data_IF_901977095465
#
_entry.id   IF_901977095465
#
_cell.length_a   1.000
_cell.length_b   1.000
_cell.length_c   1.000
_cell.angle_alpha   90.00
_cell.angle_beta   90.00
_cell.angle_gamma   90.00
#
_symmetry.space_group_name_H-M   'P 1'
#
loop_
_entity.id
_entity.type
_entity.pdbx_description
1 polymer ?
#
# COMPACT_ATOMS: atom_id res chain seq x y z
N UNK A 1 -26.95 33.23 -11.79
CA UNK A 1 -26.04 32.25 -10.60
C UNK A 1 -25.58 31.10 -11.27
N UNK A 2 -23.99 31.22 -10.95
CA UNK A 2 -23.72 29.63 -11.30
C UNK A 2 -23.97 28.76 -9.86
N UNK A 3 -23.96 27.68 -10.39
CA UNK A 3 -24.03 26.34 -9.57
C UNK A 3 -23.51 26.23 -7.75
N UNK A 4 -22.14 27.19 -8.16
CA UNK A 4 -21.36 27.20 -7.12
C UNK A 4 -22.02 28.52 -6.05
N UNK A 5 -22.56 29.62 -6.70
CA UNK A 5 -23.07 30.55 -5.84
C UNK A 5 -24.53 30.18 -5.08
N UNK A 6 -25.21 29.15 -5.73
CA UNK A 6 -26.66 28.63 -5.33
C UNK A 6 -26.20 27.63 -3.93
N UNK A 7 -24.92 26.76 -4.09
CA UNK A 7 -24.07 25.72 -3.05
C UNK A 7 -23.74 26.89 -1.56
N UNK A 8 -23.04 28.29 -2.30
CA UNK A 8 -22.67 28.93 -1.13
C UNK A 8 -23.49 29.39 -0.27
N UNK A 9 -25.28 30.24 -1.06
CA UNK A 9 -26.30 30.26 -0.49
C UNK A 9 -27.08 29.06 0.77
N UNK A 10 -26.98 28.01 -0.17
CA UNK A 10 -27.53 26.44 0.41
C UNK A 10 -26.14 26.28 1.71
N UNK A 11 -25.34 27.06 2.16
CA UNK A 11 -23.93 27.14 3.19
C UNK A 11 -22.13 26.08 2.76
N UNK A 12 -21.97 27.03 2.04
CA UNK A 12 -20.89 26.84 2.02
C UNK A 12 -20.04 25.68 2.94
N UNK A 13 -19.60 25.71 4.04
CA UNK A 13 -18.87 25.39 5.34
C UNK A 13 -19.80 24.67 6.51
N UNK A 14 -21.43 24.35 5.86
CA UNK A 14 -22.81 24.64 7.01
C UNK A 14 -22.35 23.26 8.20
N UNK A 15 -23.28 23.19 8.62
CA UNK A 15 -23.41 21.73 10.07
C UNK A 15 -23.44 20.36 9.19
N UNK A 16 -24.26 20.70 7.67
CA UNK A 16 -23.85 18.98 7.33
C UNK A 16 -22.67 18.66 7.00
N UNK A 17 -22.05 19.56 6.42
CA UNK A 17 -20.59 19.00 6.09
C UNK A 17 -19.79 18.92 6.91
N UNK A 18 -19.73 19.52 8.17
CA UNK A 18 -19.13 19.01 9.34
C UNK A 18 -19.31 18.10 9.80
N UNK A 19 -20.31 17.74 9.73
CA UNK A 19 -21.22 15.89 10.49
C UNK A 19 -20.73 15.00 9.33
N UNK A 20 -20.15 15.19 7.98
CA UNK A 20 -20.43 14.52 7.07
C UNK A 20 -18.89 14.04 7.24
N UNK A 21 -18.05 15.69 7.50
CA UNK A 21 -16.15 15.24 6.87
C UNK A 21 -16.26 14.39 9.17
N UNK A 22 -16.50 14.55 10.01
CA UNK A 22 -16.40 13.89 11.19
C UNK A 22 -16.84 12.33 10.72
N UNK A 23 -17.73 11.93 10.31
CA UNK A 23 -18.11 10.86 9.85
C UNK A 23 -17.29 9.91 8.91
N UNK A 24 -17.00 10.69 8.01
CA UNK A 24 -15.94 10.35 6.88
C UNK A 24 -14.38 10.02 7.69
N UNK A 25 -14.26 11.16 8.16
CA UNK A 25 -13.04 10.90 9.15
C UNK A 25 -13.21 9.91 10.46
N UNK A 26 -13.76 9.38 11.03
CA UNK A 26 -14.03 8.38 11.93
C UNK A 26 -13.82 7.30 11.06
N UNK A 27 -14.82 7.17 10.16
CA UNK A 27 -14.73 6.02 9.15
C UNK A 27 -13.20 5.61 8.72
N UNK A 28 -12.71 6.30 8.09
CA UNK A 28 -11.13 6.40 7.48
C UNK A 28 -10.02 5.67 8.70
N UNK A 29 -10.51 6.54 9.89
CA UNK A 29 -9.14 6.23 10.96
C UNK A 29 -9.70 4.68 11.46
N UNK A 30 -10.66 3.86 11.31
CA UNK A 30 -11.27 2.78 11.90
C UNK A 30 -10.30 1.87 10.81
N UNK A 31 -10.70 2.00 9.40
CA UNK A 31 -10.27 1.40 8.62
C UNK A 31 -8.63 1.18 8.16
N UNK A 32 -8.19 2.52 8.77
CA UNK A 32 -6.25 2.49 8.75
C UNK A 32 -6.20 1.86 10.00
N UNK A 33 -6.67 1.38 11.30
CA UNK A 33 -6.83 0.69 12.16
C UNK A 33 -6.72 -0.59 12.13
N UNK A 34 -7.58 -1.22 11.31
CA UNK A 34 -7.87 -2.29 10.45
C UNK A 34 -6.25 -2.87 10.07
N UNK A 35 -6.29 -2.02 8.70
CA UNK A 35 -5.26 -2.68 7.89
C UNK A 35 -4.01 -2.98 8.72
N UNK A 36 -3.47 -2.10 9.94
CA UNK A 36 -2.23 -2.45 10.61
C UNK A 36 -2.33 -3.53 11.87
N UNK A 37 -3.63 -3.26 12.40
CA UNK A 37 -3.72 -4.64 13.51
C UNK A 37 -3.32 -5.83 12.70
N UNK A 38 -3.17 -6.29 11.71
CA UNK A 38 -2.45 -7.63 11.09
C UNK A 38 -1.25 -7.42 11.21
N UNK A 39 -0.23 -6.50 11.38
CA UNK A 39 1.12 -6.40 11.46
C UNK A 39 1.41 -7.10 12.82
N UNK A 40 0.52 -6.80 13.64
CA UNK A 40 0.49 -7.13 15.08
C UNK A 40 -0.39 -8.55 15.71
N UNK A 41 -1.38 -8.77 15.14
CA UNK A 41 -1.98 -10.08 15.22
C UNK A 41 -1.18 -11.40 14.51
N UNK A 42 -1.18 -11.07 13.25
CA UNK A 42 -0.37 -12.15 12.30
C UNK A 42 1.41 -12.31 12.75
N UNK A 43 2.08 -11.50 13.63
CA UNK A 43 3.39 -11.98 14.07
C UNK A 43 3.90 -12.87 14.33
N UNK A 44 4.44 -13.20 13.87
CA UNK A 44 5.61 -15.24 14.28
C UNK A 44 6.78 -14.70 15.04
N UNK A 45 6.40 -15.41 16.34
CA UNK A 45 7.39 -15.08 17.48
C UNK A 45 8.23 -15.68 17.27
N UNK A 46 9.05 -16.05 18.25
CA UNK A 46 10.09 -16.98 18.03
C UNK A 46 9.79 -18.42 18.48
N UNK A 47 10.10 -19.57 17.81
CA UNK A 47 9.61 -20.64 17.70
C UNK A 47 10.61 -22.17 17.78
N UNK A 48 10.20 -22.94 18.45
CA UNK A 48 10.98 -24.41 18.36
C UNK A 48 10.22 -25.49 18.38
N UNK A 49 10.27 -26.75 17.96
CA UNK A 49 9.82 -28.12 18.15
C UNK A 49 9.66 -27.99 19.98
N UNK A 50 8.35 -28.58 19.86
CA UNK A 50 8.15 -29.50 21.18
C UNK A 50 8.77 -30.31 21.36
N UNK A 51 9.62 -30.65 22.11
CA UNK A 51 10.68 -31.62 22.60
C UNK A 51 9.86 -32.47 24.03
N UNK A 52 9.64 -33.91 23.57
CA UNK A 52 9.41 -34.64 24.83
C UNK A 52 10.43 -34.26 26.35
N UNK A 53 11.39 -34.45 26.20
CA UNK A 53 12.80 -34.14 27.01
C UNK A 53 13.07 -32.77 27.74
N UNK A 54 12.25 -32.01 27.32
CA UNK A 54 11.74 -30.54 27.47
C UNK A 54 10.81 -29.95 27.93
N UNK A 55 9.63 -30.80 27.49
CA UNK A 55 8.17 -30.35 27.53
C UNK A 55 7.08 -31.15 28.22
N UNK A 56 7.69 -32.47 28.36
CA UNK A 56 6.90 -32.79 29.31
C UNK A 56 7.34 -33.53 30.33
N UNK A 57 6.87 -33.05 31.02
CA UNK A 57 7.42 -33.08 32.79
C UNK A 57 7.30 -34.90 33.60
N UNK A 58 6.75 -36.00 32.79
CA UNK A 58 6.90 -37.28 32.80
C UNK A 58 8.28 -37.25 32.31
N UNK A 59 8.68 -37.10 31.05
CA UNK A 59 9.70 -37.24 30.55
C UNK A 59 11.09 -36.88 30.74
N UNK A 60 10.83 -36.11 31.32
CA UNK A 60 11.80 -35.26 32.37
C UNK A 60 12.69 -36.06 33.38
N UNK A 61 11.23 -36.51 34.65
CA UNK A 61 11.81 -37.10 35.88
C UNK A 61 12.47 -38.70 35.85
N UNK A 62 12.56 -38.97 34.20
CA UNK A 62 13.14 -40.31 33.59
C UNK A 62 14.53 -39.82 33.34
N UNK A 63 15.16 -39.00 33.60
CA UNK A 63 16.45 -38.60 33.08
C UNK A 63 17.07 -39.03 34.88
N UNK A 64 18.41 -39.42 34.81
CA UNK A 64 18.80 -39.36 35.78
C UNK A 64 19.82 -37.94 36.09
N UNK A 65 19.52 -37.25 37.43
CA UNK A 65 20.90 -36.09 37.36
C UNK A 65 19.99 -34.73 36.90
N UNK A 66 19.41 -33.62 37.20
CA UNK A 66 19.00 -32.53 37.08
C UNK A 66 20.35 -31.60 35.80
N UNK A 67 20.21 -32.10 34.73
CA UNK A 67 20.71 -31.50 33.27
C UNK A 67 19.93 -30.00 33.56
N UNK A 68 20.72 -29.30 33.14
CA UNK A 68 20.29 -27.91 32.67
C UNK A 68 18.98 -28.00 31.49
N UNK A 69 18.50 -26.84 31.39
CA UNK A 69 17.82 -27.03 30.18
C UNK A 69 18.18 -26.40 28.76
N UNK A 70 18.81 -26.06 29.30
CA UNK A 70 19.65 -25.84 27.73
C UNK A 70 21.08 -26.64 27.35
N UNK A 71 21.02 -27.39 27.70
CA UNK A 71 21.87 -29.20 27.71
C UNK A 71 20.90 -29.94 27.42
N UNK A 72 19.68 -30.22 27.81
CA UNK A 72 18.63 -31.14 26.86
C UNK A 72 17.74 -30.19 25.91
N UNK A 73 17.77 -29.02 25.55
CA UNK A 73 18.16 -28.46 24.00
C UNK A 73 18.90 -28.70 22.86
N UNK A 74 19.90 -28.30 23.50
CA UNK A 74 20.91 -29.08 22.24
C UNK A 74 20.99 -30.00 22.29
N UNK A 75 20.57 -31.07 23.01
CA UNK A 75 20.65 -32.56 22.69
C UNK A 75 19.10 -32.46 21.68
N UNK A 76 18.49 -31.79 22.24
CA UNK A 76 17.17 -32.45 21.47
C UNK A 76 16.51 -31.13 20.00
N UNK A 77 17.30 -30.50 19.65
CA UNK A 77 17.17 -29.75 18.71
C UNK A 77 18.69 -29.21 17.89
N UNK A 78 18.70 -29.30 16.86
CA UNK A 78 19.97 -28.86 16.29
C UNK A 78 20.31 -27.71 15.93
N UNK A 79 21.56 -26.87 15.97
CA UNK A 79 21.85 -26.15 15.91
C UNK A 79 21.43 -24.72 14.15
N UNK A 80 20.83 -23.94 14.36
CA UNK A 80 20.34 -23.64 13.04
C UNK A 80 21.53 -23.02 12.61
N UNK A 81 21.24 -21.56 11.62
CA UNK A 81 22.10 -20.71 10.85
C UNK A 81 22.95 -19.66 11.83
N UNK A 82 22.33 -19.50 12.85
CA UNK A 82 22.79 -18.45 13.78
C UNK A 82 23.40 -19.13 15.35
N UNK A 83 23.51 -20.13 15.22
CA UNK A 83 23.58 -20.88 16.83
C UNK A 83 22.58 -20.82 17.72
N UNK A 84 21.37 -20.61 17.25
CA UNK A 84 20.02 -20.59 17.81
C UNK A 84 19.24 -21.75 17.37
N UNK A 85 18.75 -22.37 18.25
CA UNK A 85 17.99 -24.25 18.12
C UNK A 85 17.11 -23.44 16.63
N UNK A 86 17.53 -24.63 15.71
CA UNK A 86 16.29 -24.74 14.17
C UNK A 86 15.37 -24.80 14.65
N UNK A 87 14.44 -23.89 14.28
CA UNK A 87 12.95 -23.45 14.27
C UNK A 87 12.33 -24.68 13.91
N UNK A 88 12.32 -25.11 12.59
CA UNK A 88 11.19 -25.93 11.88
C UNK A 88 12.12 -27.69 11.95
N UNK A 89 12.88 -28.11 12.85
CA UNK A 89 12.96 -29.40 12.75
C UNK A 89 13.97 -29.39 14.16
N UNK A 90 13.59 -31.43 14.53
CA UNK A 90 14.19 -31.57 15.67
C UNK A 90 15.08 -32.87 15.78
N UNK A 91 15.68 -33.35 16.44
CA UNK A 91 16.55 -34.66 16.50
C UNK A 91 15.89 -35.37 16.49
N UNK A 92 15.66 -36.62 15.52
CA UNK A 92 14.78 -37.77 15.50
C UNK A 92 14.91 -39.09 16.52
N UNK A 93 16.42 -38.49 17.66
CA UNK A 93 16.75 -39.67 19.02
C UNK A 93 17.61 -38.07 19.42
N UNK A 94 17.73 -38.32 20.58
CA UNK A 94 18.16 -37.37 21.32
C UNK A 94 19.58 -37.84 21.40
N UNK A 95 20.74 -36.56 21.04
CA UNK A 95 21.90 -36.80 20.58
C UNK A 95 22.84 -36.23 21.75
N UNK A 96 23.05 -37.09 22.81
CA UNK A 96 23.54 -36.95 24.08
C UNK A 96 25.16 -37.12 23.60
N UNK A 97 25.75 -37.37 22.60
CA UNK A 97 26.60 -37.33 22.29
C UNK A 97 27.13 -35.98 22.28
N UNK A 98 26.66 -34.93 21.94
CA UNK A 98 26.26 -33.71 22.19
C UNK A 98 26.96 -32.94 23.19
N UNK A 99 26.65 -33.47 24.22
CA UNK A 99 27.24 -33.13 25.69
C UNK A 99 29.02 -33.42 25.66
N UNK A 100 28.93 -34.53 25.25
CA UNK A 100 30.76 -34.92 26.00
C UNK A 100 31.90 -34.25 24.76
N UNK A 101 32.72 -33.04 25.75
CA UNK A 101 33.45 -32.31 25.87
C UNK A 101 34.71 -32.47 24.88
N UNK A 102 34.69 -34.16 24.95
CA UNK A 102 35.88 -34.19 23.74
C UNK A 102 35.04 -34.87 22.27
N UNK A 103 34.01 -35.38 21.94
CA UNK A 103 33.39 -35.45 20.98
C UNK A 103 33.34 -33.80 19.90
N UNK A 104 34.53 -34.31 18.57
CA UNK A 104 34.13 -33.00 17.27
C UNK A 104 32.96 -33.60 17.22
N UNK A 105 32.28 -32.44 17.28
CA UNK A 105 30.62 -32.07 16.79
C UNK A 105 30.53 -32.95 15.24
N UNK A 106 30.56 -33.90 14.89
CA UNK A 106 29.95 -34.73 14.04
C UNK A 106 28.89 -33.93 13.19
N UNK A 107 29.43 -33.95 11.89
CA UNK A 107 28.03 -33.42 11.29
C UNK A 107 27.19 -34.11 11.18
N UNK A 108 26.03 -33.76 11.44
CA UNK A 108 24.51 -34.60 11.91
C UNK A 108 24.10 -34.69 10.32
N UNK A 109 23.54 -35.59 10.54
CA UNK A 109 22.75 -36.05 8.58
C UNK A 109 21.17 -35.56 9.03
N UNK A 110 21.06 -35.12 7.49
CA UNK A 110 19.38 -35.06 7.35
C UNK A 110 18.78 -35.75 8.08
N UNK A 111 19.06 -37.09 7.54
CA UNK A 111 18.49 -38.10 8.38
C UNK A 111 18.42 -38.37 9.80
N UNK A 112 19.30 -37.91 10.39
CA UNK A 112 18.88 -37.66 12.04
C UNK A 112 17.81 -36.45 12.33
N UNK A 113 17.12 -35.82 11.61
CA UNK A 113 16.40 -34.81 11.86
C UNK A 113 14.67 -35.16 11.50
N UNK A 114 14.22 -34.85 11.99
CA UNK A 114 12.43 -34.83 11.65
C UNK A 114 11.82 -33.06 11.25
N UNK A 115 10.52 -33.32 10.78
CA UNK A 115 10.08 -32.19 11.06
C UNK A 115 9.07 -32.37 12.15
N UNK A 116 8.88 -31.28 13.20
CA UNK A 116 8.13 -31.26 14.65
C UNK A 116 7.02 -31.63 14.67
N UNK A 117 6.36 -32.62 14.87
CA UNK A 117 5.25 -33.53 14.60
C UNK A 117 4.50 -33.37 15.80
N UNK A 118 5.20 -33.49 17.06
CA UNK A 118 4.12 -33.30 18.29
C UNK A 118 4.11 -31.82 18.69
N UNK A 119 3.66 -30.77 17.70
CA UNK A 119 4.13 -29.68 18.00
C UNK A 119 4.96 -28.68 18.14
N UNK A 120 4.50 -27.47 18.77
CA UNK A 120 5.05 -26.22 18.75
C UNK A 120 5.62 -25.23 20.09
N UNK A 121 6.34 -24.84 20.21
CA UNK A 121 6.33 -24.21 21.70
C UNK A 121 6.99 -22.74 21.04
N UNK A 122 6.04 -21.70 21.68
CA UNK A 122 6.44 -20.50 21.29
C UNK A 122 6.68 -19.58 22.21
N UNK A 123 7.55 -18.68 22.19
CA UNK A 123 7.72 -17.27 23.52
C UNK A 123 6.68 -16.46 23.43
N UNK A 124 6.49 -16.22 24.27
CA UNK A 124 5.01 -15.56 24.83
C UNK A 124 5.20 -14.34 25.58
N UNK A 125 6.91 -13.65 25.71
CA UNK A 125 7.53 -12.68 26.50
C UNK A 125 6.73 -11.40 25.48
N UNK A 126 6.59 -11.58 24.47
CA UNK A 126 6.28 -9.98 23.49
C UNK A 126 4.98 -10.13 23.11
N UNK A 127 4.22 -11.39 23.20
CA UNK A 127 2.77 -11.54 22.25
C UNK A 127 2.54 -12.78 23.12
N UNK A 128 1.26 -12.50 23.84
CA UNK A 128 0.45 -13.02 24.46
C UNK A 128 0.03 -14.63 23.75
N UNK A 129 -0.96 -13.81 22.59
CA UNK A 129 -0.96 -14.79 21.86
C UNK A 129 -1.55 -14.01 20.05
N UNK A 130 -1.29 -14.68 19.09
CA UNK A 130 -1.06 -14.52 17.92
C UNK A 130 -1.89 -15.38 16.98
N UNK A 131 -2.58 -14.89 15.79
CA UNK A 131 -3.29 -15.69 14.68
C UNK A 131 -1.89 -17.44 14.22
N UNK A 132 -0.42 -16.97 14.34
CA UNK A 132 0.63 -17.78 14.02
C UNK A 132 0.18 -18.97 15.64
N UNK A 133 0.63 -18.48 15.90
CA UNK A 133 0.35 -18.91 17.49
C UNK A 133 -0.56 -20.34 17.58
N UNK A 134 -2.08 -19.82 17.56
CA UNK A 134 -3.20 -20.40 17.48
C UNK A 134 -3.47 -21.88 16.61
N UNK A 135 -3.17 -21.55 15.24
CA UNK A 135 -3.26 -22.54 13.76
C UNK A 135 -2.08 -22.95 13.18
N UNK A 136 -0.93 -22.66 14.09
CA UNK A 136 0.31 -23.68 14.13
C UNK A 136 0.94 -23.17 12.49
N UNK A 137 0.79 -21.73 12.20
CA UNK A 137 1.41 -21.38 10.83
C UNK A 137 2.42 -21.20 10.56
N UNK A 138 3.67 -21.75 11.14
CA UNK A 138 4.78 -21.98 10.82
C UNK A 138 5.65 -23.08 9.72
N UNK A 139 6.34 -23.02 9.62
CA UNK A 139 7.14 -24.22 8.43
C UNK A 139 7.08 -24.48 7.48
N UNK A 140 6.23 -25.93 7.66
CA UNK A 140 5.22 -26.47 6.45
C UNK A 140 3.85 -25.46 6.25
N UNK A 141 3.61 -24.77 6.89
CA UNK A 141 2.18 -24.00 6.51
C UNK A 141 2.63 -22.39 6.80
N UNK A 142 3.85 -21.78 6.63
CA UNK A 142 4.31 -20.33 6.10
C UNK A 142 3.49 -19.76 5.10
N UNK A 143 3.28 -20.20 4.14
CA UNK A 143 2.73 -19.72 3.07
C UNK A 143 1.57 -19.68 3.01
N UNK A 144 0.51 -19.85 4.62
CA UNK A 144 -0.72 -20.09 4.81
C UNK A 144 -0.85 -18.29 5.22
N UNK A 145 0.51 -17.51 6.07
CA UNK A 145 0.45 -16.42 6.47
C UNK A 145 0.02 -15.50 5.19
N UNK A 146 0.85 -15.25 3.81
CA UNK A 146 1.07 -14.53 3.27
C UNK A 146 -0.33 -14.35 2.03
N UNK A 147 -1.05 -15.34 2.05
CA UNK A 147 -1.99 -15.95 1.08
C UNK A 147 -3.20 -15.30 2.06
N UNK A 148 -3.27 -15.49 3.34
CA UNK A 148 -3.85 -14.58 4.41
C UNK A 148 -4.50 -13.27 4.35
N UNK A 149 -3.48 -12.98 3.81
CA UNK A 149 -3.01 -11.01 4.08
C UNK A 149 -3.31 -10.81 2.18
N UNK A 150 -3.33 -11.73 1.59
CA UNK A 150 -3.63 -11.53 -0.18
C UNK A 150 -5.22 -11.64 0.24
N UNK A 151 -5.79 -12.83 0.30
CA UNK A 151 -7.29 -12.64 1.00
C UNK A 151 -7.85 -11.51 1.06
N UNK A 152 -7.37 -11.19 2.33
CA UNK A 152 -7.89 -10.03 2.95
C UNK A 152 -7.84 -8.63 2.23
N UNK A 153 -6.92 -8.92 1.62
CA UNK A 153 -6.79 -7.67 0.84
C UNK A 153 -7.38 -7.25 -0.43
N UNK A 154 -7.65 -9.09 -1.15
CA UNK A 154 -8.71 -9.08 -2.32
C UNK A 154 -10.40 -8.98 -1.80
N UNK A 155 -10.62 -9.32 -0.18
CA UNK A 155 -11.66 -9.23 -0.28
C UNK A 155 -11.86 -8.00 0.02
N UNK A 156 -11.20 -6.55 0.34
CA UNK A 156 -11.56 -5.37 0.14
C UNK A 156 -11.65 -4.54 -0.92
N UNK A 157 -11.42 -5.08 -1.88
CA UNK A 157 -11.40 -4.84 -3.44
C UNK A 157 -13.20 -5.46 -3.69
N UNK A 158 -13.05 -7.17 -3.55
CA UNK A 158 -14.71 -7.21 -4.07
C UNK A 158 -15.31 -6.54 -2.79
N UNK A 159 -15.55 -6.24 -2.07
CA UNK A 159 -16.32 -5.36 -1.05
C UNK A 159 -16.62 -3.89 -1.44
N UNK A 160 -15.39 -3.08 -2.25
CA UNK A 160 -15.49 -2.21 -2.49
C UNK A 160 -16.14 -1.95 -3.97
N UNK A 161 -16.52 -3.11 -4.89
CA UNK A 161 -16.71 -3.26 -6.03
C UNK A 161 -18.44 -3.54 -5.75
N UNK A 162 -18.58 -4.00 -4.60
CA UNK A 162 -20.51 -4.94 -4.11
C UNK A 162 -20.98 -3.33 -3.57
N UNK A 163 -19.90 -3.03 -2.29
CA UNK A 163 -20.72 -2.29 -1.90
C UNK A 163 -20.99 -0.68 -1.99
N UNK A 164 -19.88 -0.07 -3.06
CA UNK A 164 -20.19 0.58 -4.12
C UNK A 164 -22.00 1.29 -4.33
N UNK A 165 -21.98 0.29 -5.49
CA UNK A 165 -23.60 0.35 -6.11
C UNK A 165 -24.58 0.29 -4.84
N UNK A 166 -24.40 -0.61 -4.27
CA UNK A 166 -25.16 -0.61 -2.94
C UNK A 166 -25.62 0.60 -2.32
N UNK A 167 -24.12 1.42 -1.72
CA UNK A 167 -24.05 2.72 -1.36
C UNK A 167 -25.09 4.06 -2.43
N UNK A 168 -24.43 3.59 -3.45
CA UNK A 168 -25.45 4.50 -4.82
C UNK A 168 -26.99 4.56 -4.40
N UNK A 169 -27.46 2.95 -3.92
CA UNK A 169 -28.53 2.69 -3.93
C UNK A 169 -29.48 2.96 -2.67
N UNK A 170 -28.51 3.18 -1.73
CA UNK A 170 -29.32 3.12 -0.19
C UNK A 170 -28.25 4.28 0.71
N UNK A 171 -27.76 5.43 0.05
CA UNK A 171 -27.46 6.50 0.30
C UNK A 171 -27.47 7.48 -0.10
N UNK A 172 -28.26 8.96 0.15
CA UNK A 172 -28.07 9.93 -0.43
C UNK A 172 -26.95 10.57 -1.64
N UNK A 173 -27.65 10.25 -2.87
CA UNK A 173 -26.38 10.66 -3.74
C UNK A 173 -25.89 12.09 -3.89
N UNK A 174 -25.10 12.33 -4.52
CA UNK A 174 -24.82 14.26 -3.87
C UNK A 174 -25.61 14.77 -5.14
N UNK A 175 -26.02 15.71 -5.08
CA UNK A 175 -26.93 16.84 -5.57
C UNK A 175 -26.93 17.12 -6.53
N UNK A 176 -25.64 17.46 -7.06
CA UNK A 176 -24.87 17.72 -8.41
C UNK A 176 -24.58 16.36 -9.39
N UNK A 177 -24.73 15.48 -8.89
CA UNK A 177 -24.75 14.28 -10.01
C UNK A 177 -25.82 13.82 -10.14
N UNK A 178 -26.96 14.34 -9.35
CA UNK A 178 -28.62 13.95 -9.54
C UNK A 178 -28.81 14.78 -10.48
N UNK A 179 -28.40 16.12 -10.50
CA UNK A 179 -28.86 16.72 -11.30
C UNK A 179 -27.79 16.93 -12.78
N UNK A 180 -26.96 16.80 -12.77
CA UNK A 180 -26.31 16.39 -14.52
C UNK A 180 -26.30 15.03 -14.72
N UNK A 181 -27.31 13.72 -13.62
CA UNK A 181 -27.79 12.97 -14.60
C UNK A 181 -29.52 12.81 -14.82
N UNK A 182 -29.93 14.12 -15.03
CA UNK A 182 -31.45 14.44 -15.01
C UNK A 182 -31.98 14.32 -14.46
N UNK A 183 -31.83 13.88 -13.13
CA UNK A 183 -32.79 13.40 -11.94
C UNK A 183 -33.35 14.80 -11.11
N UNK A 184 -33.82 15.61 -11.69
CA UNK A 184 -33.57 17.03 -11.33
C UNK A 184 -34.82 17.31 -10.08
N UNK A 185 -35.69 16.48 -9.63
CA UNK A 185 -36.39 16.18 -8.58
C UNK A 185 -35.98 15.40 -7.01
N UNK A 186 -35.11 14.45 -7.12
CA UNK A 186 -34.22 13.96 -6.26
C UNK A 186 -33.19 14.77 -6.03
N UNK A 187 -32.24 15.66 -7.02
CA UNK A 187 -31.42 17.07 -6.57
C UNK A 187 -31.55 18.09 -5.56
N UNK A 188 -33.29 18.48 -6.24
CA UNK A 188 -33.70 19.04 -5.50
C UNK A 188 -34.35 19.10 -4.06
N UNK A 189 -34.70 17.58 -3.57
CA UNK A 189 -35.17 17.04 -2.77
C UNK A 189 -33.74 16.92 -1.04
N UNK A 190 -32.74 16.42 -2.16
CA UNK A 190 -31.19 16.71 -1.21
C UNK A 190 -30.73 17.49 -0.60
N UNK A 191 -31.11 18.72 -1.69
CA UNK A 191 -30.40 19.97 -1.19
C UNK A 191 -31.24 20.82 -0.43
N UNK A 192 -32.88 21.24 -0.76
CA UNK A 192 -33.47 20.80 0.32
C UNK A 192 -33.46 20.75 1.82
N UNK A 193 -32.92 19.39 1.79
CA UNK A 193 -32.25 18.85 3.05
C UNK A 193 -31.09 19.54 3.65
N UNK A 194 -29.99 19.81 3.37
CA UNK A 194 -29.10 20.07 3.55
C UNK A 194 -29.29 21.40 3.77
N UNK A 195 -30.28 22.20 3.03
CA UNK A 195 -30.55 23.57 3.56
C UNK A 195 -31.19 23.71 4.62
N UNK A 196 -31.95 22.43 5.03
CA UNK A 196 -33.09 22.55 6.93
C UNK A 196 -31.61 22.16 7.89
N UNK A 197 -31.11 20.72 7.30
CA UNK A 197 -29.94 20.74 8.32
C UNK A 197 -29.32 22.28 8.52
N UNK A 198 -28.74 22.96 7.67
CA UNK A 198 -27.72 24.32 7.97
C UNK A 198 -28.46 25.47 8.47
N UNK A 199 -30.22 25.21 8.79
CA UNK A 199 -31.23 26.07 9.13
C UNK A 199 -31.16 27.47 8.24
N UNK A 200 -30.99 27.01 6.87
CA UNK A 200 -31.04 28.19 5.66
C UNK A 200 -32.62 28.15 5.41
N UNK A 201 -33.73 28.35 6.14
CA UNK A 201 -35.00 28.43 5.37
C UNK A 201 -35.31 29.39 4.29
N UNK A 202 -34.96 30.65 4.42
CA UNK A 202 -35.25 31.36 3.56
C UNK A 202 -34.58 30.61 2.06
N UNK A 203 -33.26 30.13 2.16
CA UNK A 203 -33.19 29.40 0.40
C UNK A 203 -33.71 28.20 0.29
N UNK A 204 -33.98 27.88 1.57
CA UNK A 204 -35.42 26.41 1.35
C UNK A 204 -36.47 26.71 0.40
N UNK A 205 -37.23 27.87 0.80
CA UNK A 205 -38.56 27.97 -0.08
C UNK A 205 -37.96 28.67 -1.50
N UNK A 206 -36.74 29.66 -1.67
CA UNK A 206 -36.05 29.87 -3.00
C UNK A 206 -35.80 28.64 -4.00
N UNK A 207 -36.15 27.44 -3.19
CA UNK A 207 -35.15 26.30 -4.23
C UNK A 207 -36.51 25.98 -4.91
N UNK A 208 -36.26 26.57 -6.55
CA UNK A 208 -37.47 26.28 -7.31
C UNK A 208 -36.83 25.29 -8.45
N UNK A 209 -37.67 24.14 -8.88
CA UNK A 209 -36.58 23.36 -10.32
C UNK A 209 -36.51 24.07 -11.45
N UNK A 210 -36.85 25.55 -11.29
CA UNK A 210 -36.61 26.39 -12.66
C UNK A 210 -35.31 27.44 -12.20
N UNK A 211 -35.14 27.60 -10.71
CA UNK A 211 -33.65 28.43 -10.37
C UNK A 211 -32.44 27.21 -10.72
N UNK A 212 -32.50 25.98 -10.14
CA UNK A 212 -32.27 24.87 -10.17
C UNK A 212 -31.55 24.61 -11.82
N UNK A 213 -32.57 24.29 -12.39
CA UNK A 213 -32.71 24.29 -13.61
C UNK A 213 -31.51 25.45 -14.73
N UNK A 214 -31.64 26.51 -14.61
CA UNK A 214 -31.00 27.48 -14.55
C UNK A 214 -29.35 27.97 -14.16
N UNK A 215 -29.26 27.55 -13.10
CA UNK A 215 -28.41 27.54 -12.64
C UNK A 215 -27.56 26.12 -12.81
N UNK A 216 -27.77 24.93 -13.78
CA UNK A 216 -27.06 24.08 -14.05
C UNK A 216 -27.09 23.91 -15.72
N UNK A 217 -27.66 24.88 -16.24
CA UNK A 217 -27.65 25.47 -17.58
C UNK A 217 -26.69 24.93 -18.47
N UNK A 218 -25.42 25.45 -17.75
CA UNK A 218 -24.20 25.78 -18.70
C UNK A 218 -23.22 24.57 -18.54
N UNK A 219 -23.36 23.81 -17.01
CA UNK A 219 -22.71 22.69 -16.28
C UNK A 219 -23.27 21.24 -17.32
N UNK A 220 -24.22 21.46 -17.56
CA UNK A 220 -25.20 20.12 -18.15
C UNK A 220 -24.79 20.32 -20.22
N UNK A 221 -24.28 21.90 -20.53
CA UNK A 221 -23.71 21.98 -21.78
C UNK A 221 -22.33 21.35 -21.98
N UNK A 222 -21.58 21.51 -20.82
CA UNK A 222 -20.34 21.04 -21.11
C UNK A 222 -19.68 19.63 -20.25
N UNK A 223 -20.94 18.95 -19.72
CA UNK A 223 -20.97 17.57 -19.18
C UNK A 223 -21.49 16.20 -20.01
N UNK A 224 -21.57 16.41 -21.40
CA UNK A 224 -22.03 15.27 -22.37
C UNK A 224 -20.92 14.62 -23.46
N UNK A 225 -20.05 14.15 -22.70
CA UNK A 225 -19.93 12.80 -23.36
C UNK A 225 -19.64 11.78 -21.72
N UNK A 226 -20.02 10.23 -21.58
CA UNK A 226 -19.76 9.45 -21.14
C UNK A 226 -18.60 8.89 -21.59
N UNK A 227 -16.88 9.21 -20.66
CA UNK A 227 -16.10 9.17 -21.29
C UNK A 227 -15.55 7.60 -20.75
N UNK A 228 -15.69 6.76 -21.54
CA UNK A 228 -15.54 5.20 -21.28
C UNK A 228 -14.31 5.18 -21.24
N UNK A 229 -13.86 4.20 -20.16
CA UNK A 229 -12.43 3.56 -20.17
C UNK A 229 -11.34 3.10 -21.32
N UNK A 230 -12.31 2.51 -22.29
CA UNK A 230 -12.39 2.26 -23.68
C UNK A 230 -11.33 3.22 -24.77
N UNK A 231 -11.70 4.74 -24.30
CA UNK A 231 -11.58 5.67 -24.86
C UNK A 231 -9.96 6.31 -24.01
N UNK A 232 -9.46 5.94 -23.11
CA UNK A 232 -8.02 6.41 -22.79
C UNK A 232 -7.44 5.25 -23.32
N UNK A 233 -7.25 4.22 -23.65
CA UNK A 233 -6.59 2.98 -24.05
C UNK A 233 -6.59 3.53 -25.59
N UNK A 234 -7.76 3.19 -26.44
CA UNK A 234 -7.57 4.27 -27.86
C UNK A 234 -6.95 5.28 -28.21
N UNK A 235 -6.60 6.58 -27.51
CA UNK A 235 -6.02 7.06 -27.67
C UNK A 235 -4.79 7.36 -27.77
N UNK A 236 -3.42 7.22 -28.51
CA UNK A 236 -2.29 6.61 -28.85
C UNK A 236 -1.06 7.50 -27.21
N UNK A 237 -1.99 8.84 -27.61
CA UNK A 237 -1.05 9.75 -26.71
C UNK A 237 -2.04 9.94 -24.78
N UNK A 238 -3.03 9.61 -24.79
CA UNK A 238 -3.34 8.49 -23.61
C UNK A 238 -3.30 7.21 -23.14
N UNK A 239 -2.56 6.42 -24.26
CA UNK A 239 -2.55 5.42 -23.81
C UNK A 239 -1.05 5.19 -22.90
N UNK A 240 0.05 5.66 -23.54
CA UNK A 240 1.08 5.90 -22.94
C UNK A 240 0.75 6.30 -21.26
N UNK A 241 0.68 7.58 -21.42
CA UNK A 241 0.32 8.56 -19.83
C UNK A 241 -0.44 7.50 -18.61
N UNK A 242 -1.57 6.78 -19.46
CA UNK A 242 -2.71 5.78 -18.74
C UNK A 242 -1.68 4.44 -18.60
N UNK A 243 -1.14 3.94 -19.27
CA UNK A 243 0.26 2.79 -18.90
C UNK A 243 0.88 2.73 -17.54
N UNK A 244 1.42 4.04 -17.49
CA UNK A 244 2.46 4.75 -17.09
C UNK A 244 2.34 5.03 -15.65
N UNK A 245 0.72 5.90 -15.63
CA UNK A 245 0.24 5.89 -14.61
C UNK A 245 -0.39 4.79 -13.69
N UNK A 246 -0.58 3.81 -14.57
CA UNK A 246 -1.20 2.49 -13.73
C UNK A 246 -0.10 1.69 -13.19
N UNK A 247 1.32 1.89 -14.12
CA UNK A 247 2.10 0.90 -13.44
C UNK A 247 2.49 1.56 -11.90
N UNK A 248 2.55 2.86 -11.80
CA UNK A 248 3.08 4.01 -10.95
C UNK A 248 2.23 3.48 -9.71
N UNK A 249 0.37 3.15 -10.05
CA UNK A 249 -0.13 2.72 -8.82
C UNK A 249 -0.03 1.50 -8.43
N UNK A 250 0.28 0.51 -9.30
CA UNK A 250 0.75 -0.80 -8.64
C UNK A 250 1.69 -0.51 -8.49
N UNK A 251 2.49 -0.04 -8.67
CA UNK A 251 4.10 -0.34 -7.97
C UNK A 251 4.17 0.36 -6.38
N UNK A 252 3.05 1.24 -6.20
CA UNK A 252 2.95 1.45 -4.87
C UNK A 252 2.01 0.64 -3.81
N UNK A 253 0.69 0.55 -4.55
CA UNK A 253 0.56 -0.71 -3.52
C UNK A 253 1.48 -2.05 -3.50
N UNK A 254 2.11 -2.45 -4.60
CA UNK A 254 2.72 -3.56 -4.32
C UNK A 254 3.67 -3.88 -3.50
N UNK A 255 4.90 -2.88 -3.55
CA UNK A 255 5.66 -2.34 -2.44
C UNK A 255 5.14 -2.23 -0.80
N UNK A 256 4.37 -1.01 -0.77
CA UNK A 256 3.84 -0.40 0.54
C UNK A 256 3.14 -1.94 1.03
N UNK A 257 2.55 -2.18 0.72
CA UNK A 257 1.74 -3.53 0.99
C UNK A 257 2.86 -4.95 1.28
N UNK A 258 4.06 -5.22 0.07
CA UNK A 258 4.37 -5.89 0.42
C UNK A 258 5.31 -6.04 1.50
N UNK A 259 6.17 -4.71 1.96
CA UNK A 259 7.03 -4.53 3.26
C UNK A 259 6.54 -4.12 4.02
N UNK A 260 5.14 -3.26 3.80
CA UNK A 260 4.17 -2.86 4.91
C UNK A 260 3.79 -4.08 5.93
N UNK A 261 3.69 -5.35 5.29
CA UNK A 261 2.79 -6.18 5.53
C UNK A 261 3.71 -7.23 6.49
N UNK A 262 5.11 -7.16 6.55
CA UNK A 262 6.38 -7.82 6.83
C UNK A 262 7.30 -7.17 8.10
N UNK A 263 7.05 -6.26 8.57
CA UNK A 263 7.93 -5.60 9.37
C UNK A 263 8.92 -6.84 9.87
N UNK A 264 8.48 -7.58 10.49
CA UNK A 264 9.01 -8.61 10.97
C UNK A 264 10.76 -9.03 10.78
N UNK A 265 10.73 -9.11 9.07
CA UNK A 265 11.59 -9.53 8.46
C UNK A 265 12.93 -7.95 8.25
N UNK A 266 12.00 -6.91 8.14
CA UNK A 266 13.14 -5.77 8.55
C UNK A 266 13.80 -5.20 9.75
N UNK A 267 12.86 -5.54 10.86
CA UNK A 267 13.50 -4.82 11.87
C UNK A 267 13.16 -5.41 13.36
N UNK A 268 13.93 -5.92 14.00
CA UNK A 268 14.21 -6.27 15.49
C UNK A 268 12.90 -6.09 16.49
N UNK A 269 12.36 -5.13 16.24
CA UNK A 269 11.23 -4.40 16.72
C UNK A 269 10.06 -3.95 16.24
N UNK A 270 8.78 -4.46 15.47
CA UNK A 270 8.03 -4.18 15.26
C UNK A 270 7.37 -3.03 15.62
N UNK A 271 6.96 -3.02 16.67
CA UNK A 271 6.01 -1.27 17.62
C UNK A 271 7.31 -0.09 17.13
N UNK A 272 8.39 -0.44 17.44
CA UNK A 272 9.69 0.78 16.74
C UNK A 272 9.89 0.95 15.32
N UNK A 273 9.19 -0.18 14.81
CA UNK A 273 9.32 -0.03 13.56
C UNK A 273 8.25 0.86 12.58
N UNK A 274 7.05 0.47 13.29
CA UNK A 274 5.86 0.53 12.77
C UNK A 274 5.73 2.24 13.31
N UNK A 275 6.15 2.90 14.42
CA UNK A 275 6.79 4.06 14.51
C UNK A 275 7.24 4.58 13.73
N UNK A 276 8.43 4.66 13.74
CA UNK A 276 9.35 4.95 12.18
C UNK A 276 8.97 5.32 11.23
N UNK A 277 8.13 4.15 10.88
CA UNK A 277 7.22 4.18 9.17
C UNK A 277 6.48 5.67 9.40
N UNK A 278 5.79 5.91 10.29
CA UNK A 278 4.38 6.85 10.46
C UNK A 278 5.43 7.98 10.71
N UNK A 279 6.08 8.68 11.49
CA UNK A 279 7.39 9.23 12.17
C UNK A 279 8.13 10.22 10.46
N UNK A 280 7.92 8.84 9.90
CA UNK A 280 9.11 9.37 8.39
C UNK A 280 8.07 9.60 7.46
N UNK A 281 6.94 8.95 7.32
CA UNK A 281 5.57 9.48 6.29
C UNK A 281 4.99 11.02 6.52
N UNK A 282 5.19 11.41 7.80
CA UNK A 282 4.77 12.72 8.05
C UNK A 282 5.72 14.07 6.89
N UNK A 283 7.12 13.24 7.66
CA UNK A 283 8.14 14.98 6.61
C UNK A 283 8.20 14.76 5.07
N UNK A 284 8.06 13.44 5.06
CA UNK A 284 8.09 12.66 3.28
C UNK A 284 6.85 13.61 2.93
N UNK A 285 5.60 13.58 3.52
CA UNK A 285 4.72 14.11 2.69
C UNK A 285 4.64 15.35 2.29
N UNK A 286 5.27 16.21 3.76
CA UNK A 286 5.34 17.31 3.37
C UNK A 286 6.44 17.53 2.59
N UNK A 287 7.56 17.53 2.71
CA UNK A 287 8.96 17.47 1.70
C UNK A 287 7.99 17.43 -0.21
N UNK A 288 7.12 16.91 -0.14
CA UNK A 288 6.71 16.12 -1.56
C UNK A 288 5.98 17.29 -1.76
N UNK A 289 5.30 18.29 -0.72
CA UNK A 289 4.62 19.44 -1.51
C UNK A 289 5.79 20.78 -1.59
N UNK A 290 6.66 20.79 -1.41
CA UNK A 290 8.19 21.52 -1.76
C UNK A 290 8.50 21.34 -2.70
N UNK A 291 8.74 19.51 -2.98
CA UNK A 291 9.49 19.54 -4.35
C UNK A 291 8.64 19.54 -5.25
N UNK A 292 7.32 19.65 -5.16
CA UNK A 292 6.27 19.25 -5.99
C UNK A 292 6.21 20.81 -6.98
N UNK A 293 6.24 22.03 -5.94
CA UNK A 293 6.87 23.62 -6.04
C UNK A 293 7.73 24.00 -6.67
N UNK A 294 9.05 23.05 -6.80
CA UNK A 294 10.39 23.77 -7.17
C UNK A 294 10.79 23.30 -7.97
N UNK A 295 10.82 21.48 -8.17
CA UNK A 295 11.34 20.68 -9.33
C UNK A 295 10.36 20.45 -10.32
N UNK A 296 9.04 20.52 -9.90
CA UNK A 296 8.07 19.95 -10.40
C UNK A 296 7.33 18.41 -10.56
N UNK A 297 6.56 18.08 -11.28
CA UNK A 297 5.67 16.84 -11.05
C UNK A 297 6.76 15.61 -11.75
N UNK A 298 7.06 15.66 -12.74
CA UNK A 298 8.16 14.65 -13.12
C UNK A 298 9.07 14.14 -12.72
N UNK A 299 9.91 14.85 -12.38
CA UNK A 299 11.38 14.32 -11.44
C UNK A 299 11.15 14.05 -10.34
N UNK A 300 10.07 14.87 -9.07
CA UNK A 300 9.28 14.44 -8.10
C UNK A 300 9.00 13.03 -8.07
N UNK A 301 8.47 12.34 -9.15
CA UNK A 301 7.48 11.42 -9.13
C UNK A 301 9.07 10.35 -9.57
N UNK A 302 9.80 10.98 -10.31
CA UNK A 302 10.97 9.56 -10.95
C UNK A 302 12.33 9.67 -9.50
N UNK A 303 12.06 10.91 -8.84
CA UNK A 303 12.91 10.43 -8.23
C UNK A 303 12.62 10.18 -6.65
N UNK A 304 11.62 10.12 -6.35
CA UNK A 304 11.30 9.37 -4.92
C UNK A 304 10.82 8.15 -5.31
N UNK A 305 10.39 7.70 -6.53
CA UNK A 305 10.44 6.37 -7.21
C UNK A 305 11.77 5.50 -6.82
N UNK A 306 12.39 5.75 -7.52
CA UNK A 306 13.95 5.75 -7.91
C UNK A 306 14.64 5.46 -6.21
N UNK A 307 14.41 6.39 -5.37
CA UNK A 307 15.15 6.79 -4.50
C UNK A 307 14.93 5.32 -3.29
N UNK A 308 13.32 5.53 -3.55
CA UNK A 308 12.49 4.08 -2.45
C UNK A 308 13.19 3.02 -3.44
N UNK A 309 13.57 2.64 -4.68
CA UNK A 309 13.60 1.36 -4.70
C UNK A 309 14.87 1.37 -4.74
N UNK A 310 15.57 1.65 -4.36
CA UNK A 310 17.37 1.83 -4.24
C UNK A 310 17.35 1.41 -3.38
N UNK A 311 16.98 2.32 -2.29
CA UNK A 311 16.97 2.22 -0.58
C UNK A 311 16.27 1.32 -0.25
N UNK A 312 15.43 0.32 -0.88
CA UNK A 312 15.27 -1.13 -0.71
C UNK A 312 16.40 -2.10 -1.69
N UNK A 313 16.38 -1.91 -2.35
CA UNK A 313 17.53 -2.92 -3.19
C UNK A 313 18.84 -2.86 -2.50
N UNK A 314 19.51 -1.82 -1.96
CA UNK A 314 20.34 -1.29 -0.55
C UNK A 314 20.47 -2.37 0.45
N UNK A 315 19.04 -2.27 0.72
CA UNK A 315 18.68 -3.40 1.98
C UNK A 315 19.07 -4.83 1.45
N UNK A 316 19.06 -5.12 0.38
CA UNK A 316 19.05 -6.56 0.15
C UNK A 316 20.58 -7.18 0.77
N UNK A 317 21.65 -5.78 0.34
CA UNK A 317 23.60 -6.26 0.75
C UNK A 317 23.58 -6.18 2.09
N UNK A 318 22.56 -5.80 3.16
CA UNK A 318 22.79 -5.37 4.51
C UNK A 318 22.64 -6.98 4.89
N UNK A 319 23.71 -7.12 5.60
CA UNK A 319 23.57 -8.88 6.43
C UNK A 319 22.96 -8.33 7.38
N UNK A 320 22.19 -9.30 8.30
CA UNK A 320 21.25 -9.47 9.48
C UNK A 320 21.52 -8.89 10.50
N UNK A 321 22.93 -9.21 10.75
CA UNK A 321 23.53 -8.42 11.96
C UNK A 321 23.09 -6.66 12.36
N UNK A 322 23.38 -6.07 10.74
CA UNK A 322 23.09 -4.68 11.16
C UNK A 322 21.29 -4.01 11.18
N UNK A 323 20.81 -4.67 12.11
CA UNK A 323 19.33 -4.37 11.99
C UNK A 323 18.91 -2.79 12.20
N UNK A 324 20.09 -2.24 12.61
CA UNK A 324 19.82 -0.62 12.64
C UNK A 324 19.42 -0.13 11.50
N UNK A 325 20.69 -0.31 10.38
CA UNK A 325 20.81 0.26 9.37
C UNK A 325 19.71 -0.67 8.34
N UNK A 326 19.42 -1.60 8.65
CA UNK A 326 18.01 -2.80 7.30
C UNK A 326 17.09 -1.69 8.12
N UNK A 327 16.81 -1.52 9.06
CA UNK A 327 15.44 -0.71 9.48
C UNK A 327 15.03 0.79 9.09
N UNK A 328 16.44 1.79 9.15
CA UNK A 328 16.80 2.71 8.55
C UNK A 328 16.20 2.99 6.88
N UNK A 329 17.18 2.33 6.20
CA UNK A 329 16.81 1.98 4.84
C UNK A 329 15.28 1.44 4.40
N UNK A 330 14.56 0.18 5.45
CA UNK A 330 13.65 0.08 5.01
C UNK A 330 12.48 1.62 5.02
N UNK A 331 12.71 2.45 6.38
CA UNK A 331 11.77 3.49 6.64
C UNK A 331 12.17 4.49 5.49
N UNK A 332 13.08 4.46 4.90
CA UNK A 332 13.59 6.02 4.17
C UNK A 332 12.95 5.53 2.96
N UNK A 333 13.12 3.78 2.46
CA UNK A 333 12.30 3.28 1.39
C UNK A 333 10.93 3.35 0.99
N UNK A 334 10.22 2.99 2.19
CA UNK A 334 8.76 3.00 3.00
C UNK A 334 8.01 4.97 2.69
N UNK A 335 9.42 5.48 3.13
CA UNK A 335 8.93 6.99 2.96
C UNK A 335 8.84 7.44 1.43
N UNK A 336 9.97 7.24 1.14
CA UNK A 336 10.07 7.21 -0.47
C UNK A 336 8.64 7.02 -1.29
N UNK A 337 8.41 5.93 -1.11
CA UNK A 337 6.99 4.95 -1.52
C UNK A 337 5.74 5.82 -1.43
N UNK A 338 5.67 6.86 0.18
CA UNK A 338 4.47 7.30 0.54
C UNK A 338 4.62 9.01 -0.25
N UNK A 339 5.65 9.31 -0.36
CA UNK A 339 6.44 10.67 -1.11
C UNK A 339 5.90 10.66 -2.65
N UNK A 340 5.81 9.85 -3.57
CA UNK A 340 5.79 8.85 -4.84
C UNK A 340 3.93 8.67 -4.95
N UNK A 341 3.27 8.54 -3.79
CA UNK A 341 1.93 8.23 -3.48
C UNK A 341 1.52 9.57 -4.01
N UNK A 342 1.53 10.61 -2.78
CA UNK A 342 0.96 11.73 -2.60
C UNK A 342 1.40 12.69 -3.99
N UNK A 343 2.39 12.31 -4.83
CA UNK A 343 2.60 13.30 -6.18
C UNK A 343 2.21 12.48 -6.77
N UNK A 344 1.70 11.28 -7.07
CA UNK A 344 1.36 10.50 -8.13
C UNK A 344 -0.70 11.18 -7.78
N UNK A 345 -0.45 11.47 -6.90
CA UNK A 345 -2.30 11.30 -6.57
C UNK A 345 -2.69 12.74 -6.95
N UNK A 346 -1.53 13.97 -7.26
CA UNK A 346 -1.80 15.51 -7.67
C UNK A 346 -1.72 14.82 -9.37
N UNK A 347 -0.59 14.45 -9.58
CA UNK A 347 -0.08 14.24 -11.03
C UNK A 347 -1.11 13.76 -11.71
N UNK A 348 -2.01 12.72 -11.16
CA UNK A 348 -2.87 12.25 -11.68
C UNK A 348 -4.16 12.79 -12.25
N UNK A 349 -4.14 14.05 -11.50
CA UNK A 349 -5.26 14.97 -11.78
C UNK A 349 -4.85 15.82 -13.19
N UNK A 350 -3.56 15.93 -13.01
CA UNK A 350 -3.21 17.40 -13.89
C UNK A 350 -2.98 16.60 -15.30
N UNK A 351 -2.52 15.28 -15.28
CA UNK A 351 -2.31 14.03 -16.39
C UNK A 351 -3.24 13.91 -17.30
N UNK A 352 -4.59 13.81 -16.83
CA UNK A 352 -5.72 13.26 -17.40
C UNK A 352 -6.78 14.81 -17.96
N UNK A 353 -7.77 14.47 -18.51
CA UNK A 353 -8.56 15.51 -19.05
C UNK A 353 -9.49 15.74 -18.04
N UNK A 354 -10.56 16.54 -17.42
CA UNK A 354 -11.20 16.35 -16.47
C UNK A 354 -12.52 15.51 -17.01
N UNK A 355 -12.70 15.51 -18.23
CA UNK A 355 -13.67 14.65 -18.38
C UNK A 355 -13.98 12.98 -17.92
N UNK A 356 -12.01 12.82 -18.01
CA UNK A 356 -11.48 11.10 -17.78
C UNK A 356 -11.10 11.26 -16.74
N UNK A 357 -10.69 12.25 -16.21
CA UNK A 357 -9.75 11.87 -14.48
C UNK A 357 -10.09 11.06 -13.79
N UNK A 358 -11.48 10.93 -13.39
CA UNK A 358 -12.38 10.16 -12.45
C UNK A 358 -11.94 8.71 -12.83
N UNK A 359 -12.04 8.49 -14.02
CA UNK A 359 -12.35 6.82 -14.64
C UNK A 359 -11.03 6.65 -14.79
N UNK A 360 -10.07 7.59 -15.04
CA UNK A 360 -8.17 7.26 -14.79
C UNK A 360 -7.61 7.24 -13.54
N UNK A 361 -8.33 8.16 -12.43
CA UNK A 361 -8.08 7.95 -11.31
C UNK A 361 -8.17 6.48 -10.64
N UNK A 362 -9.85 6.02 -11.05
CA UNK A 362 -10.29 4.67 -10.29
C UNK A 362 -9.70 3.57 -11.00
N UNK A 363 -9.06 4.00 -12.08
CA UNK A 363 -8.17 2.66 -13.27
C UNK A 363 -6.92 2.58 -11.89
N UNK A 364 -5.90 3.75 -11.95
CA UNK A 364 -4.73 3.72 -11.05
C UNK A 364 -5.58 2.74 -9.30
N UNK A 365 -6.29 3.19 -8.81
CA UNK A 365 -6.42 3.03 -7.55
C UNK A 365 -7.33 1.31 -7.47
N UNK A 366 -7.90 0.60 -8.44
CA UNK A 366 -7.52 -0.91 -8.62
C UNK A 366 -6.69 -1.76 -9.12
N UNK A 367 -5.28 -0.42 -10.20
CA UNK A 367 -4.00 -1.34 -10.27
C UNK A 367 -3.29 -1.39 -8.75
N UNK A 368 -3.02 -0.52 -7.85
CA UNK A 368 -2.76 -0.26 -6.93
C UNK A 368 -3.47 -1.49 -5.88
N UNK A 369 -4.70 -1.46 -5.77
CA UNK A 369 -5.38 -2.82 -5.55
C UNK A 369 -4.78 -3.91 -5.29
N UNK A 370 -4.62 -4.49 -7.03
CA UNK A 370 -3.85 -5.64 -7.64
C UNK A 370 -2.87 -5.70 -7.13
N UNK A 371 -2.12 -4.49 -6.58
CA UNK A 371 -0.44 -4.87 -6.68
C UNK A 371 -0.32 -4.95 -5.30
N UNK A 372 -1.35 -4.42 -4.50
CA UNK A 372 -1.25 -5.02 -2.73
C UNK A 372 -1.65 -6.29 -2.49
N UNK A 373 -2.49 -7.26 -3.40
CA UNK A 373 -3.15 -8.27 -3.46
C UNK A 373 -1.34 -8.86 -3.65
N UNK A 374 -0.92 -8.68 -4.93
CA UNK A 374 0.33 -9.66 -5.07
C UNK A 374 1.50 -9.04 -4.24
N UNK A 375 1.14 -8.05 -3.59
CA UNK A 375 1.99 -8.01 -2.75
C UNK A 375 3.34 -8.91 -1.47
N UNK A 376 1.97 -9.24 -0.70
CA UNK A 376 2.26 -10.34 0.28
C UNK A 376 2.51 -12.02 -0.44
N UNK A 377 2.05 -12.26 -1.69
CA UNK A 377 2.77 -13.02 -2.16
C UNK A 377 4.07 -13.53 -2.52
N UNK A 378 4.69 -12.34 -2.66
CA UNK A 378 6.12 -12.53 -3.49
C UNK A 378 7.24 -13.23 -2.00
N UNK A 379 6.65 -13.06 -1.03
CA UNK A 379 6.87 -13.65 0.27
C UNK A 379 6.86 -15.21 0.30
N UNK A 380 6.81 -15.82 -0.97
CA UNK A 380 6.67 -17.12 -1.11
C UNK A 380 7.86 -17.18 -1.48
N UNK A 381 8.57 -16.81 -2.49
CA UNK A 381 10.14 -16.78 -2.67
C UNK A 381 10.79 -16.69 -1.69
N UNK A 382 10.76 -16.51 -0.57
CA UNK A 382 12.02 -16.78 0.44
C UNK A 382 12.41 -18.17 0.22
N UNK A 383 11.59 -19.10 0.32
CA UNK A 383 12.03 -20.44 -0.05
C UNK A 383 12.91 -20.97 -0.62
N UNK A 384 13.15 -20.05 -1.67
CA UNK A 384 14.58 -19.98 -2.97
C UNK A 384 15.95 -19.19 -2.45
N UNK A 385 15.11 -17.80 -1.92
CA UNK A 385 16.84 -17.01 -0.95
C UNK A 385 15.75 -15.89 -0.43
N UNK A 386 16.40 -15.68 0.78
CA UNK A 386 16.20 -14.52 1.22
C UNK A 386 16.10 -13.06 1.08
N UNK A 387 16.96 -13.20 0.10
CA UNK A 387 17.10 -11.80 -0.86
C UNK A 387 15.80 -11.58 -1.58
N UNK A 388 15.45 -12.60 -2.67
CA UNK A 388 14.10 -12.73 -3.40
C UNK A 388 13.06 -11.49 -3.49
N UNK A 389 12.50 -11.88 -2.09
CA UNK A 389 11.33 -10.21 -2.31
C UNK A 389 12.14 -9.29 -1.88
N UNK A 390 13.08 -8.98 -1.54
CA UNK A 390 13.29 -7.22 -1.25
C UNK A 390 13.77 -7.07 -2.95
N UNK A 391 14.62 -7.81 -3.70
CA UNK A 391 15.17 -7.51 -4.85
C UNK A 391 14.07 -7.34 -5.63
N UNK A 392 12.65 -7.99 -5.47
CA UNK A 392 12.15 -8.02 -6.38
C UNK A 392 10.64 -6.91 -6.30
N UNK A 393 10.44 -6.29 -4.63
CA UNK A 393 9.85 -5.02 -4.54
C UNK A 393 10.90 -3.83 -4.55
N UNK A 394 12.30 -3.90 -4.71
CA UNK A 394 13.28 -3.12 -5.00
C UNK A 394 13.15 -2.63 -6.59
N UNK A 395 13.15 -3.44 -7.29
CA UNK A 395 13.71 -3.38 -8.72
C UNK A 395 11.85 -3.04 -9.48
N UNK A 396 10.58 -3.40 -8.77
CA UNK A 396 9.41 -2.85 -9.42
C UNK A 396 9.22 -1.19 -9.25
N UNK A 397 9.51 -0.49 -8.50
CA UNK A 397 9.67 0.66 -7.85
C UNK A 397 11.08 1.24 -9.04
N UNK A 398 12.41 0.72 -8.71
CA UNK A 398 13.12 1.51 -10.12
C UNK A 398 12.55 1.32 -11.44
N UNK A 399 12.09 0.10 -12.07
CA UNK A 399 11.70 0.28 -13.31
C UNK A 399 10.56 1.20 -13.11
N UNK A 400 9.43 1.38 -12.58
CA UNK A 400 8.16 2.39 -12.90
C UNK A 400 8.90 3.85 -12.48
N UNK A 401 9.90 4.03 -11.42
CA UNK A 401 10.68 5.79 -11.83
C UNK A 401 11.32 5.85 -13.17
N UNK A 402 11.73 4.79 -13.40
CA UNK A 402 12.38 4.91 -15.18
C UNK A 402 11.32 5.06 -16.37
N UNK A 403 10.68 4.54 -15.84
CA UNK A 403 9.14 4.64 -17.01
C UNK A 403 8.34 6.17 -16.81
N UNK A 404 8.63 6.69 -15.52
CA UNK A 404 7.71 7.64 -15.01
C UNK A 404 8.81 8.83 -16.05
N UNK A 405 9.85 8.83 -16.32
CA UNK A 405 10.73 9.74 -17.25
C UNK A 405 10.21 9.89 -18.66
N UNK A 406 9.15 9.05 -19.06
CA UNK A 406 8.57 9.34 -20.81
C UNK A 406 7.20 10.27 -20.10
N UNK A 407 6.99 10.72 -18.89
CA UNK A 407 5.61 11.52 -18.62
C UNK A 407 6.07 12.47 -19.08
N UNK A 408 5.17 13.44 -19.22
CA UNK A 408 5.08 14.82 -19.44
C UNK A 408 5.19 15.74 -18.47
N UNK A 409 5.80 16.98 -18.20
CA UNK A 409 6.14 17.58 -17.25
C UNK A 409 5.00 18.79 -17.42
N UNK A 410 4.21 18.63 -15.87
CA UNK A 410 2.41 19.53 -16.04
C UNK A 410 3.06 20.59 -14.99
N UNK A 411 3.66 20.76 -14.47
CA UNK A 411 4.13 22.10 -13.81
C UNK A 411 3.62 23.51 -14.74
N UNK A 412 2.94 24.63 -13.72
CA UNK A 412 2.60 25.75 -14.67
C UNK A 412 1.16 25.45 -15.91
N UNK A 413 1.02 24.71 -16.42
CA UNK A 413 0.23 24.53 -17.12
C UNK A 413 -1.19 24.37 -17.11
N UNK A 414 -1.89 24.89 -17.45
CA UNK A 414 -3.05 24.74 -16.98
C UNK A 414 -4.35 23.16 -17.54
N UNK A 415 -4.71 23.26 -16.37
CA UNK A 415 -5.91 21.48 -16.43
C UNK A 415 -6.74 21.82 -17.52
N UNK A 416 -6.32 20.45 -18.28
CA UNK A 416 -7.01 19.94 -19.53
C UNK A 416 -8.16 19.63 -19.32
N UNK A 417 -8.67 20.53 -19.91
CA UNK A 417 -10.62 20.40 -19.50
C UNK A 417 -10.91 19.27 -20.72
N UNK A 418 -10.45 19.58 -22.12
CA UNK A 418 -10.98 18.22 -23.10
C UNK A 418 -9.24 17.73 -23.73
N UNK A 419 -9.79 16.72 -24.69
CA UNK A 419 -9.27 15.46 -25.12
C UNK A 419 -8.13 16.80 -26.12
N UNK A 420 -8.39 17.57 -26.61
CA UNK A 420 -7.91 18.43 -27.47
C UNK A 420 -6.75 19.19 -27.21
N UNK A 421 -7.05 19.90 -25.93
CA UNK A 421 -5.87 20.35 -25.15
C UNK A 421 -4.67 19.32 -24.65
N UNK A 422 -4.95 17.85 -24.22
CA UNK A 422 -4.19 17.17 -24.08
C UNK A 422 -3.26 16.74 -25.31
N UNK A 423 -3.65 16.90 -26.61
CA UNK A 423 -3.21 16.80 -27.27
C UNK A 423 -2.49 17.11 -28.42
N UNK A 424 -2.94 19.09 -28.18
CA UNK A 424 -2.22 20.31 -28.46
C UNK A 424 -1.01 20.27 -27.57
N UNK A 425 -1.16 20.39 -26.15
CA UNK A 425 -0.40 19.72 -25.33
C UNK A 425 1.05 18.82 -25.49
N UNK A 426 0.83 18.05 -25.92
CA UNK A 426 1.28 16.92 -26.60
C UNK A 426 2.68 17.25 -27.74
N UNK A 427 1.55 18.00 -28.95
CA UNK A 427 2.41 18.67 -30.36
C UNK A 427 3.02 19.89 -29.64
N UNK A 428 2.94 20.87 -28.81
CA UNK A 428 3.38 21.91 -28.32
C UNK A 428 4.70 21.15 -27.91
N UNK A 429 4.46 20.27 -27.03
CA UNK A 429 6.12 19.53 -26.53
C UNK A 429 6.78 19.12 -26.84
N UNK A 430 6.51 18.22 -28.52
CA UNK A 430 7.19 17.99 -29.43
C UNK A 430 8.00 18.82 -30.13
N UNK A 431 7.21 19.74 -30.11
CA UNK A 431 7.83 20.53 -31.23
C UNK A 431 8.94 21.66 -30.71
N UNK A 432 8.84 21.77 -29.05
CA UNK A 432 9.65 22.51 -28.54
C UNK A 432 11.06 21.87 -28.29
N UNK A 433 11.31 20.27 -27.74
CA UNK A 433 12.27 19.91 -27.75
C UNK A 433 12.65 19.38 -29.37
N UNK A 434 12.27 19.76 -30.44
CA UNK A 434 12.80 19.35 -31.70
C UNK A 434 13.15 20.66 -31.94
N UNK A 435 12.62 21.70 -31.36
CA UNK A 435 13.49 22.94 -31.50
C UNK A 435 14.87 23.41 -30.92
N UNK A 436 14.79 23.01 -29.55
CA UNK A 436 15.58 22.34 -28.14
C UNK A 436 17.03 21.85 -29.03
N UNK A 437 17.10 20.49 -29.84
CA UNK A 437 17.46 19.80 -30.21
C UNK A 437 18.39 20.47 -31.88
N UNK A 438 17.74 21.44 -32.33
CA UNK A 438 18.16 21.36 -33.44
C UNK A 438 19.32 23.31 -32.82
N UNK A 439 19.00 23.86 -32.00
CA UNK A 439 19.57 24.93 -30.96
C UNK A 439 20.80 24.36 -30.68
N UNK A 440 21.03 23.18 -30.30
CA UNK A 440 21.94 22.24 -29.75
C UNK A 440 23.03 21.60 -30.51
N UNK A 441 22.74 21.35 -32.02
CA UNK A 441 23.00 20.94 -32.60
C UNK A 441 23.70 22.30 -33.80
N UNK A 442 23.23 23.41 -33.81
CA UNK A 442 23.64 24.41 -33.98
C UNK A 442 24.49 25.62 -33.14
N UNK A 443 24.72 25.10 -31.91
CA UNK A 443 25.64 25.51 -30.76
C UNK A 443 27.17 24.84 -31.04
N UNK A 444 27.16 23.30 -31.55
CA UNK A 444 28.41 22.68 -31.92
C UNK A 444 29.22 23.03 -32.68
N UNK A 445 29.74 24.49 -33.45
CA UNK A 445 30.22 24.74 -34.26
C UNK A 445 31.51 25.44 -33.76
#
# INVERSE_FOLDING_TARGET
MAFSELLDLVGGLGRFQVLQTVALMVSIMWLSTQNMLENFSAAVPSHRCWAPLLDNSTAQAGIPGELSPEALLAVSIPPGPNQRPHQCRRFRQPQWQLLDPNATASSWSEADTEPCVDGWVYDRSTFTSTIVMKWDLVCDSHALKPMAQSIYLAGILVGAAACGPASDRWLAESARWLLTTGRLDQGLQELRRVAAINRKRAVWDSLTPEVLFSAMREELRVGQAPASLGTLLRIPSLRLRTCISTLCWFTFGFTFFGLALDLQALGSNIFLLQTLIGVVDIPAKTGTFLLLTHLGRRPTQATSMLLAGLCILANTLVPQEMGALRSALAVLGLGGVGAAFTCMTIYSSELFPTVLRMTAVGLGQMAARGGAILGPLVRLLDVHGTWLPLLVYGMVPVLSGLATLLLPETQNLPLPDTIQDVQNQAVKAATHGTLENSILKSTRF
#
